data_IF_247427101551
#
_entry.id   IF_247427101551
#
_cell.length_a   1.000
_cell.length_b   1.000
_cell.length_c   1.000
_cell.angle_alpha   90.00
_cell.angle_beta   90.00
_cell.angle_gamma   90.00
#
_symmetry.space_group_name_H-M   'P 1'
#
loop_
_entity.id
_entity.type
_entity.pdbx_description
1 polymer ?
#
# COMPACT_ATOMS: atom_id res chain seq x y z
N UNK A 1 -44.65 16.17 49.80
CA UNK A 1 -43.71 17.15 48.44
C UNK A 1 -42.55 15.93 48.02
N UNK A 2 -42.48 15.52 46.91
CA UNK A 2 -41.06 14.53 47.56
C UNK A 2 -40.69 14.74 45.74
N UNK A 3 -40.25 15.09 45.40
CA UNK A 3 -39.52 15.70 44.09
C UNK A 3 -38.49 14.23 43.92
N UNK A 4 -39.27 13.52 42.76
CA UNK A 4 -38.15 12.80 42.65
C UNK A 4 -37.37 13.12 41.63
N UNK A 5 -36.27 12.77 42.09
CA UNK A 5 -34.82 13.29 41.16
C UNK A 5 -34.37 11.93 40.42
N UNK A 6 -35.07 11.55 39.42
CA UNK A 6 -34.84 10.41 38.54
C UNK A 6 -33.63 10.93 37.98
N UNK A 7 -32.31 10.37 38.19
CA UNK A 7 -31.15 10.40 37.82
C UNK A 7 -31.15 10.68 36.19
N UNK A 8 -30.42 11.79 35.56
CA UNK A 8 -29.75 11.83 34.62
C UNK A 8 -28.32 10.82 34.63
N UNK A 9 -28.61 9.60 34.67
CA UNK A 9 -27.46 8.83 34.35
C UNK A 9 -26.93 8.24 32.94
N UNK A 10 -27.73 9.09 32.18
CA UNK A 10 -27.03 8.29 30.94
C UNK A 10 -26.31 9.45 29.92
N UNK A 11 -26.00 10.54 30.65
CA UNK A 11 -25.43 11.55 29.71
C UNK A 11 -23.67 11.60 29.37
N UNK A 12 -23.03 11.35 30.41
CA UNK A 12 -21.86 11.11 30.75
C UNK A 12 -21.08 10.05 29.91
N UNK A 13 -21.31 8.85 30.63
CA UNK A 13 -20.96 7.56 30.02
C UNK A 13 -20.68 6.96 28.29
N UNK A 14 -22.27 7.44 28.50
CA UNK A 14 -22.60 7.26 26.90
C UNK A 14 -21.77 8.14 25.75
N UNK A 15 -21.66 8.99 26.27
CA UNK A 15 -20.84 9.82 25.26
C UNK A 15 -19.72 9.88 25.73
N UNK A 16 -18.82 9.41 26.74
CA UNK A 16 -17.33 8.99 26.49
C UNK A 16 -17.10 7.69 25.75
N UNK A 17 -17.90 6.51 25.93
CA UNK A 17 -18.10 6.25 24.91
C UNK A 17 -18.43 5.72 23.31
N UNK A 18 -19.14 6.99 23.10
CA UNK A 18 -19.63 7.32 21.53
C UNK A 18 -17.67 7.97 21.32
N UNK A 19 -17.06 9.11 22.09
CA UNK A 19 -16.11 9.49 21.70
C UNK A 19 -14.61 8.65 21.59
N UNK A 20 -14.75 7.56 22.37
CA UNK A 20 -13.97 6.52 22.51
C UNK A 20 -13.62 5.51 21.01
N UNK A 21 -15.38 5.67 20.81
CA UNK A 21 -15.50 4.83 19.55
C UNK A 21 -15.06 5.63 18.56
N UNK A 22 -14.99 6.60 18.36
CA UNK A 22 -14.96 7.68 16.85
C UNK A 22 -13.16 7.83 17.11
N UNK A 23 -12.63 7.82 18.23
CA UNK A 23 -11.65 7.88 18.28
C UNK A 23 -10.57 6.73 17.70
N UNK A 24 -10.90 5.50 18.39
CA UNK A 24 -11.01 4.08 17.61
C UNK A 24 -11.40 4.34 16.01
N UNK A 25 -12.26 4.67 15.58
CA UNK A 25 -12.23 4.16 14.14
C UNK A 25 -11.72 5.33 13.54
N UNK A 26 -11.33 6.36 14.02
CA UNK A 26 -10.04 7.95 13.23
C UNK A 26 -9.06 7.17 13.19
N UNK A 27 -8.37 6.69 14.25
CA UNK A 27 -7.02 5.45 14.17
C UNK A 27 -7.07 4.10 13.52
N UNK A 28 -7.97 3.36 13.77
CA UNK A 28 -8.73 2.27 12.46
C UNK A 28 -8.61 2.78 11.13
N UNK A 29 -8.83 3.66 10.84
CA UNK A 29 -9.42 4.21 9.30
C UNK A 29 -8.21 4.51 8.93
N UNK A 30 -7.12 6.02 9.83
CA UNK A 30 -5.77 6.34 9.10
C UNK A 30 -4.57 5.19 9.00
N UNK A 31 -4.70 4.02 9.85
CA UNK A 31 -3.78 3.05 9.58
C UNK A 31 -4.30 2.08 8.39
N UNK A 32 -5.30 1.76 8.23
CA UNK A 32 -5.92 1.45 7.06
C UNK A 32 -5.69 1.98 5.60
N UNK A 33 -5.79 3.49 5.75
CA UNK A 33 -5.23 4.35 4.53
C UNK A 33 -3.82 4.13 4.56
N UNK A 34 -3.23 4.26 5.25
CA UNK A 34 -1.39 4.24 4.95
C UNK A 34 -1.06 3.08 4.61
N UNK A 35 -1.88 1.47 5.08
CA UNK A 35 -1.07 0.41 4.27
C UNK A 35 -1.89 0.15 3.12
N UNK A 36 -3.80 0.78 2.48
CA UNK A 36 -3.50 1.17 1.35
C UNK A 36 -2.59 1.78 0.50
N UNK A 37 -1.76 2.74 1.05
CA UNK A 37 -0.83 3.81 0.03
C UNK A 37 0.00 2.71 -0.26
N UNK A 38 0.74 2.27 0.78
CA UNK A 38 1.99 0.86 0.58
C UNK A 38 1.72 -0.17 -0.43
N UNK A 39 0.23 -0.32 -0.50
CA UNK A 39 0.03 -1.58 -1.01
C UNK A 39 -0.39 -0.61 -2.99
N UNK A 40 -0.52 -0.08 -2.78
CA UNK A 40 -0.95 0.78 -3.78
C UNK A 40 0.25 1.31 -4.62
N UNK A 41 1.55 1.68 -4.01
CA UNK A 41 2.58 1.62 -4.18
C UNK A 41 3.13 0.86 -4.45
N UNK A 42 2.93 -0.10 -4.04
CA UNK A 42 3.85 -1.81 -4.55
C UNK A 42 3.44 -2.16 -5.53
N UNK A 43 1.62 -1.86 -6.18
CA UNK A 43 1.05 -2.36 -7.17
C UNK A 43 1.75 -1.42 -8.93
N UNK A 44 2.09 -0.19 -8.18
CA UNK A 44 2.36 0.82 -9.15
C UNK A 44 3.56 0.64 -9.99
N UNK A 45 4.49 -0.34 -8.77
CA UNK A 45 6.07 -0.17 -8.94
C UNK A 45 5.79 -1.88 -9.68
N UNK A 46 5.12 -2.28 -9.22
CA UNK A 46 4.94 -3.37 -10.24
C UNK A 46 4.42 -3.54 -11.66
N UNK A 47 3.41 -3.16 -11.67
CA UNK A 47 2.21 -2.25 -13.33
C UNK A 47 3.95 -1.34 -13.95
N UNK A 48 4.86 -0.99 -13.33
CA UNK A 48 5.95 -0.39 -14.24
C UNK A 48 6.74 -1.61 -14.74
N UNK A 49 7.48 -2.35 -13.15
CA UNK A 49 8.25 -3.66 -13.47
C UNK A 49 7.43 -4.51 -14.61
N UNK A 50 6.34 -5.00 -14.78
CA UNK A 50 6.09 -5.45 -15.82
C UNK A 50 6.11 -4.69 -17.38
N UNK A 51 5.97 -3.79 -17.22
CA UNK A 51 6.05 -2.95 -18.61
C UNK A 51 7.60 -2.85 -19.46
N UNK A 52 8.39 -2.87 -18.09
CA UNK A 52 9.73 -2.83 -18.72
C UNK A 52 10.30 -4.25 -19.00
N UNK A 53 9.75 -5.51 -18.14
CA UNK A 53 9.73 -6.58 -18.80
C UNK A 53 9.15 -7.11 -19.94
N UNK A 54 7.69 -6.64 -20.52
CA UNK A 54 6.70 -6.78 -21.70
C UNK A 54 7.52 -6.06 -22.85
N UNK A 55 7.98 -4.66 -22.74
CA UNK A 55 8.57 -4.23 -23.57
C UNK A 55 9.91 -4.67 -24.44
N UNK A 56 11.03 -5.04 -23.00
CA UNK A 56 12.33 -6.25 -23.27
C UNK A 56 11.58 -7.51 -23.73
N UNK A 57 10.93 -7.99 -23.51
CA UNK A 57 10.33 -9.36 -24.34
C UNK A 57 9.93 -9.10 -25.81
N UNK A 58 9.21 -7.92 -25.77
CA UNK A 58 8.53 -7.60 -27.36
C UNK A 58 10.03 -7.17 -28.37
N UNK A 59 11.61 -6.55 -27.56
CA UNK A 59 12.51 -6.16 -28.37
C UNK A 59 13.56 -7.63 -28.44
N UNK A 60 13.51 -8.61 -27.91
CA UNK A 60 13.81 -9.75 -27.89
C UNK A 60 12.90 -10.13 -28.93
N UNK A 61 11.66 -10.76 -29.02
CA UNK A 61 10.59 -11.31 -29.77
C UNK A 61 10.97 -10.58 -31.22
N UNK A 62 11.54 -9.11 -31.49
CA UNK A 62 11.80 -8.90 -32.56
C UNK A 62 13.15 -9.53 -33.42
N UNK A 63 13.41 -10.01 -34.61
CA UNK A 63 14.44 -10.55 -35.39
C UNK A 63 15.18 -9.84 -36.10
N UNK A 64 14.85 -8.49 -36.96
CA UNK A 64 15.58 -7.28 -36.98
C UNK A 64 15.45 -6.34 -36.21
N UNK A 65 15.06 -6.54 -34.66
CA UNK A 65 15.89 -6.02 -34.34
C UNK A 65 17.25 -5.70 -33.35
N UNK A 66 18.22 -5.32 -33.55
CA UNK A 66 19.55 -5.45 -33.31
C UNK A 66 19.52 -5.17 -31.90
N UNK A 67 18.69 -5.37 -31.37
CA UNK A 67 18.65 -4.78 -29.80
C UNK A 67 18.71 -5.61 -28.69
N UNK A 68 19.15 -6.94 -28.70
CA UNK A 68 19.29 -7.97 -28.07
C UNK A 68 19.35 -7.46 -26.36
N UNK A 69 20.97 -6.91 -26.42
CA UNK A 69 21.31 -6.10 -25.40
C UNK A 69 20.40 -4.65 -24.48
N UNK A 70 18.98 -4.26 -25.44
CA UNK A 70 18.48 -3.21 -24.49
C UNK A 70 17.27 -4.18 -24.35
N UNK A 71 16.82 -5.06 -24.65
CA UNK A 71 16.09 -5.95 -24.14
C UNK A 71 16.14 -6.63 -23.39
N UNK A 72 17.60 -7.25 -23.21
CA UNK A 72 17.96 -8.31 -21.88
C UNK A 72 17.72 -7.23 -20.96
N UNK A 73 18.33 -5.84 -20.82
CA UNK A 73 19.01 -5.00 -20.18
C UNK A 73 17.29 -4.54 -19.26
N UNK A 74 15.99 -4.46 -20.52
CA UNK A 74 14.90 -4.41 -20.08
C UNK A 74 14.55 -5.27 -18.91
N UNK A 75 14.73 -6.47 -19.70
CA UNK A 75 13.61 -7.49 -18.61
C UNK A 75 14.75 -7.36 -16.30
N UNK A 76 15.96 -7.43 -17.24
CA UNK A 76 16.76 -7.09 -16.06
C UNK A 76 16.07 -6.08 -14.82
N UNK A 77 15.87 -4.58 -15.42
CA UNK A 77 15.98 -3.92 -14.77
C UNK A 77 14.40 -3.75 -14.58
N UNK A 78 12.71 -4.52 -14.90
CA UNK A 78 11.87 -4.93 -14.86
C UNK A 78 11.62 -5.69 -13.50
N UNK A 79 12.78 -6.85 -13.50
CA UNK A 79 12.84 -7.36 -12.43
C UNK A 79 13.96 -7.18 -11.48
N UNK A 80 14.63 -5.95 -11.18
CA UNK A 80 15.08 -5.35 -9.87
C UNK A 80 13.89 -4.29 -9.76
N UNK A 81 13.00 -3.82 -10.47
CA UNK A 81 12.16 -2.71 -9.93
C UNK A 81 10.91 -3.87 -8.84
N UNK A 82 10.89 -5.31 -9.53
CA UNK A 82 9.36 -5.83 -8.93
C UNK A 82 10.10 -6.65 -7.46
N UNK A 83 11.60 -6.97 -7.48
CA UNK A 83 12.53 -7.20 -6.26
C UNK A 83 12.43 -6.48 -5.54
N UNK A 84 12.86 -4.66 -5.70
CA UNK A 84 12.76 -3.88 -4.79
C UNK A 84 10.54 -3.84 -4.20
N UNK A 85 10.10 -3.90 -5.71
CA UNK A 85 8.52 -3.85 -4.86
C UNK A 85 8.14 -4.72 -3.67
N UNK A 86 8.69 -6.19 -3.93
CA UNK A 86 8.61 -6.96 -2.87
C UNK A 86 9.29 -7.27 -1.71
N UNK A 87 10.39 -6.11 -1.37
CA UNK A 87 10.77 -6.29 -0.26
C UNK A 87 12.19 -7.07 -0.40
N UNK A 88 12.20 -7.44 -1.42
CA UNK A 88 13.58 -8.68 -2.22
C UNK A 88 14.92 -8.31 -2.19
N UNK A 89 15.05 -6.84 -1.69
CA UNK A 89 16.40 -5.91 -2.11
C UNK A 89 17.13 -6.27 -0.83
N UNK A 90 18.64 -6.33 -0.93
CA UNK A 90 19.33 -6.61 0.25
C UNK A 90 18.97 -5.74 1.26
N UNK A 91 18.99 -6.22 2.83
CA UNK A 91 18.66 -5.48 3.71
C UNK A 91 19.94 -4.76 4.53
N UNK A 92 20.32 -3.45 3.62
CA UNK A 92 21.55 -2.75 4.15
C UNK A 92 21.20 -2.85 5.62
N UNK A 93 21.36 -3.26 6.24
CA UNK A 93 21.61 -2.88 7.93
C UNK A 93 22.28 -2.55 8.66
N UNK A 94 23.19 -1.38 8.78
CA UNK A 94 24.17 -0.56 9.53
C UNK A 94 24.35 -1.51 10.93
#
# INVERSE_FOLDING_TARGET
MATDSGRDVGSDDDVGVALERDELYTVIRTAVRDALLDVLGTVLLLGLALLFVATGARVLADPSSGGTALGVGGILVGFGIAASALGLGPSIRE
#
